data_IF_702467385290
#
_entry.id   IF_702467385290
#
_cell.length_a   1.000
_cell.length_b   1.000
_cell.length_c   1.000
_cell.angle_alpha   90.00
_cell.angle_beta   90.00
_cell.angle_gamma   90.00
#
_symmetry.space_group_name_H-M   'P 1'
#
loop_
_entity.id
_entity.type
_entity.pdbx_description
1 polymer ?
#
# COMPACT_ATOMS: atom_id res chain seq x y z
N UNK A 1 8.11 -2.27 -49.20
CA UNK A 1 6.91 -1.56 -48.01
C UNK A 1 6.65 -3.20 -47.44
N UNK A 2 6.00 -4.20 -47.80
CA UNK A 2 5.70 -5.14 -46.64
C UNK A 2 6.57 -5.47 -45.49
N UNK A 3 7.62 -5.77 -45.60
CA UNK A 3 8.95 -5.93 -44.41
C UNK A 3 9.21 -4.67 -43.54
N UNK A 4 8.98 -3.84 -44.46
CA UNK A 4 9.08 -2.12 -43.56
C UNK A 4 7.64 -1.84 -42.68
N UNK A 5 6.43 -2.34 -43.28
CA UNK A 5 5.28 -2.43 -42.56
C UNK A 5 5.42 -3.10 -41.58
N UNK A 6 5.75 -4.11 -41.31
CA UNK A 6 5.79 -5.73 -40.89
C UNK A 6 7.00 -5.00 -39.49
N UNK A 7 8.18 -4.73 -39.87
CA UNK A 7 9.04 -3.95 -39.05
C UNK A 7 8.09 -2.92 -37.99
N UNK A 8 7.57 -2.08 -38.98
CA UNK A 8 7.16 -0.90 -37.57
C UNK A 8 5.91 -1.92 -36.75
N UNK A 9 5.35 -2.73 -37.10
CA UNK A 9 4.17 -2.91 -36.12
C UNK A 9 4.72 -3.83 -35.23
N UNK A 10 5.75 -4.55 -35.63
CA UNK A 10 6.78 -5.48 -34.49
C UNK A 10 7.19 -4.10 -33.62
N UNK A 11 7.38 -3.39 -33.81
CA UNK A 11 8.25 -2.15 -32.91
C UNK A 11 6.95 -2.01 -31.98
N UNK A 12 5.98 -1.23 -32.56
CA UNK A 12 4.84 -0.49 -31.22
C UNK A 12 4.54 -1.47 -30.23
N UNK A 13 5.43 -3.19 -30.98
CA UNK A 13 4.40 -3.67 -30.17
C UNK A 13 5.37 -4.15 -29.06
N UNK A 14 6.55 -4.03 -29.20
CA UNK A 14 8.01 -4.00 -28.43
C UNK A 14 7.91 -3.40 -27.47
N UNK A 15 7.72 -1.97 -27.85
CA UNK A 15 7.26 -0.59 -27.05
C UNK A 15 6.28 -1.19 -25.65
N UNK A 16 5.75 -1.81 -25.77
CA UNK A 16 4.44 -1.97 -24.77
C UNK A 16 5.48 -2.81 -23.38
N UNK A 17 6.57 -3.12 -23.66
CA UNK A 17 7.39 -3.94 -22.37
C UNK A 17 8.43 -2.92 -21.50
N UNK A 18 9.01 -2.12 -22.61
CA UNK A 18 9.74 -1.41 -21.36
C UNK A 18 8.95 -0.38 -20.83
N UNK A 19 7.48 -0.17 -21.18
CA UNK A 19 6.47 0.86 -20.59
C UNK A 19 5.95 -0.15 -19.17
N UNK A 20 5.79 -1.47 -19.48
CA UNK A 20 5.12 -2.05 -18.33
C UNK A 20 6.64 -2.04 -17.07
N UNK A 21 7.79 -2.00 -17.71
CA UNK A 21 8.87 -2.15 -16.96
C UNK A 21 9.11 -1.23 -15.86
N UNK A 22 8.94 0.33 -16.67
CA UNK A 22 8.90 1.75 -15.58
C UNK A 22 7.57 1.48 -14.85
N UNK A 23 6.66 1.15 -15.46
CA UNK A 23 5.05 0.70 -14.53
C UNK A 23 5.22 -0.15 -13.13
N UNK A 24 6.11 -1.10 -13.28
CA UNK A 24 6.07 -1.62 -12.40
C UNK A 24 7.50 -1.48 -11.35
N UNK A 25 8.40 -0.73 -12.24
CA UNK A 25 9.47 0.30 -10.64
C UNK A 25 8.59 1.42 -10.33
N UNK A 26 7.85 1.62 -10.85
CA UNK A 26 7.37 3.04 -10.14
C UNK A 26 6.38 2.49 -9.29
N UNK A 27 5.53 1.46 -9.23
CA UNK A 27 4.67 0.72 -8.47
C UNK A 27 5.11 0.11 -6.79
N UNK A 28 6.49 -0.66 -7.50
CA UNK A 28 7.27 -1.34 -6.42
C UNK A 28 7.64 0.03 -5.14
N UNK A 29 8.22 1.22 -6.06
CA UNK A 29 8.53 2.13 -5.07
C UNK A 29 7.04 2.41 -4.24
N UNK A 30 6.38 2.76 -4.54
CA UNK A 30 4.74 2.90 -4.16
C UNK A 30 4.57 2.31 -3.29
N UNK A 31 4.58 1.27 -3.73
CA UNK A 31 4.22 -0.17 -2.22
C UNK A 31 5.34 0.01 -1.17
N UNK A 32 6.76 0.34 -1.42
CA UNK A 32 7.74 0.49 -0.55
C UNK A 32 6.85 1.66 0.50
N UNK A 33 6.59 2.69 0.08
CA UNK A 33 6.26 4.18 0.29
C UNK A 33 5.41 3.55 1.56
N UNK A 34 4.39 3.07 1.11
CA UNK A 34 2.76 2.31 1.72
C UNK A 34 3.72 1.59 3.16
N UNK A 35 4.42 0.77 2.75
CA UNK A 35 4.95 0.10 4.18
C UNK A 35 5.76 0.62 4.59
N UNK A 36 6.36 1.52 4.79
CA UNK A 36 7.34 2.71 5.21
C UNK A 36 6.35 3.47 5.86
N UNK A 37 5.47 3.89 5.86
CA UNK A 37 4.29 4.41 6.33
C UNK A 37 3.61 3.67 7.62
N UNK A 38 3.14 2.60 7.04
CA UNK A 38 2.45 1.83 8.09
C UNK A 38 3.31 1.10 8.57
N UNK A 39 4.60 1.17 8.42
CA UNK A 39 5.73 0.64 9.81
C UNK A 39 5.40 1.91 10.41
N UNK A 40 5.76 2.88 10.32
CA UNK A 40 6.17 4.05 11.49
C UNK A 40 4.88 4.28 11.70
N UNK A 41 3.41 4.04 11.24
CA UNK A 41 2.26 4.26 12.20
C UNK A 41 2.27 3.07 13.36
N UNK A 42 2.73 1.93 12.75
CA UNK A 42 2.90 0.44 13.53
C UNK A 42 4.03 0.42 14.90
N UNK A 43 5.33 1.44 14.78
CA UNK A 43 5.82 1.36 15.75
C UNK A 43 5.69 2.60 16.61
N UNK A 44 5.04 3.69 16.10
CA UNK A 44 3.81 4.60 16.96
C UNK A 44 3.26 3.81 17.79
N UNK A 45 2.57 2.91 17.28
CA UNK A 45 1.07 2.36 18.15
C UNK A 45 1.95 1.67 19.18
N UNK A 46 2.89 0.59 18.89
CA UNK A 46 3.47 -0.01 19.92
C UNK A 46 4.17 0.86 21.20
N UNK A 47 4.88 2.27 20.76
CA UNK A 47 5.34 2.80 22.09
C UNK A 47 4.20 3.33 23.01
N UNK A 48 2.82 3.48 21.96
CA UNK A 48 1.71 4.32 22.65
C UNK A 48 0.75 3.01 23.54
N UNK A 49 1.26 1.90 23.06
CA UNK A 49 0.23 0.50 23.26
C UNK A 49 -1.04 -0.01 22.78
N UNK A 50 -1.29 1.63 21.78
CA UNK A 50 -2.39 0.95 20.94
C UNK A 50 -2.52 2.07 19.89
N UNK A 51 -3.16 1.98 18.35
CA UNK A 51 -3.38 3.33 17.86
C UNK A 51 -4.24 4.39 18.23
N UNK A 52 -3.78 5.47 18.87
CA UNK A 52 -4.72 6.35 19.15
C UNK A 52 -5.14 7.60 17.59
N UNK A 53 -5.94 7.78 17.83
CA UNK A 53 -6.77 9.09 16.99
C UNK A 53 -5.50 9.42 15.91
N UNK A 54 -4.51 10.35 16.91
CA UNK A 54 -4.11 10.92 15.79
C UNK A 54 -2.83 10.28 15.44
N UNK A 55 -2.63 8.97 15.66
CA UNK A 55 -1.98 8.16 14.65
C UNK A 55 -2.57 7.68 13.89
N UNK A 56 -3.61 7.54 14.02
CA UNK A 56 -5.02 6.75 12.78
C UNK A 56 -4.18 8.04 11.56
N UNK A 57 -4.66 9.35 11.89
CA UNK A 57 -4.67 10.75 11.23
C UNK A 57 -3.96 11.31 10.79
N UNK A 58 -2.61 10.90 10.91
CA UNK A 58 -1.56 10.81 10.47
C UNK A 58 -1.18 9.83 9.89
N UNK A 59 -1.56 8.73 9.78
CA UNK A 59 -1.23 7.54 8.93
C UNK A 59 -2.13 7.91 7.52
N UNK A 60 -3.49 8.45 7.52
CA UNK A 60 -4.09 8.70 6.51
C UNK A 60 -3.61 10.03 5.46
N UNK A 61 -3.17 10.89 6.73
CA UNK A 61 -2.81 12.35 6.21
C UNK A 61 -1.19 12.16 5.06
N UNK A 62 -0.63 11.45 5.83
CA UNK A 62 0.70 10.56 5.11
C UNK A 62 0.28 10.16 3.95
N UNK A 63 -0.82 8.50 3.71
CA UNK A 63 -1.16 8.01 2.55
C UNK A 63 -1.32 8.71 1.69
N UNK A 64 -2.54 10.25 1.82
CA UNK A 64 -2.78 11.04 0.85
C UNK A 64 -2.39 12.08 0.22
N UNK A 65 -1.22 12.40 1.01
CA UNK A 65 -0.08 13.04 0.07
C UNK A 65 1.12 12.24 -0.31
N UNK A 66 1.73 11.06 0.39
CA UNK A 66 2.23 10.13 -1.05
C UNK A 66 1.39 10.04 -2.13
N UNK A 67 0.04 9.57 -1.93
CA UNK A 67 -1.32 9.18 -2.86
C UNK A 67 -1.50 9.93 -3.38
N UNK A 68 -1.47 10.77 -4.36
CA UNK A 68 -2.50 12.02 -4.71
C UNK A 68 -3.45 11.74 -5.46
N UNK A 69 -3.47 10.35 -6.06
CA UNK A 69 -4.88 9.65 -6.16
C UNK A 69 -5.63 8.78 -5.52
N UNK A 70 -5.35 8.66 -4.26
CA UNK A 70 -6.82 8.07 -3.69
C UNK A 70 -7.20 8.97 -2.34
N UNK A 71 -8.04 9.07 -2.30
CA UNK A 71 -8.77 9.66 -1.16
C UNK A 71 -9.16 9.15 0.45
N UNK A 72 -9.27 9.44 1.33
CA UNK A 72 -9.76 8.93 2.73
C UNK A 72 -10.43 7.98 2.70
N UNK A 73 -11.82 7.82 1.85
CA UNK A 73 -12.45 6.87 1.25
C UNK A 73 -11.84 5.47 0.94
N UNK A 74 -11.20 5.65 0.27
CA UNK A 74 -10.41 4.74 -0.29
C UNK A 74 -9.27 3.82 0.58
N UNK A 75 -8.99 4.56 1.88
CA UNK A 75 -8.15 3.49 2.76
C UNK A 75 -8.60 2.95 3.81
N UNK A 76 -8.80 1.74 3.49
CA UNK A 76 -9.29 0.75 4.52
C UNK A 76 -8.63 1.17 6.06
N UNK A 77 -8.35 1.08 7.22
CA UNK A 77 -7.78 0.99 8.25
C UNK A 77 -8.59 0.60 9.39
N UNK A 78 -8.10 -0.99 9.50
CA UNK A 78 -8.70 -2.08 10.85
C UNK A 78 -7.59 -2.08 11.74
N UNK A 79 -7.18 -1.13 13.27
CA UNK A 79 -6.64 -1.33 13.66
C UNK A 79 -6.83 -0.86 15.50
N UNK A 80 -6.41 -2.07 16.43
CA UNK A 80 -6.26 -1.97 17.58
C UNK A 80 -6.64 -0.51 18.28
N UNK A 81 -7.41 0.09 18.87
CA UNK A 81 -7.45 1.43 19.32
C UNK A 81 -7.99 1.12 20.95
N UNK A 82 -7.99 0.08 21.48
CA UNK A 82 -7.61 -0.55 23.09
C UNK A 82 -6.75 -0.46 23.74
N UNK A 83 -6.32 0.11 24.27
CA UNK A 83 -4.41 0.15 25.16
C UNK A 83 -4.51 -1.18 25.45
N UNK A 84 -2.95 -1.34 25.17
CA UNK A 84 -2.57 -2.62 25.64
C UNK A 84 -1.19 -2.79 25.87
N UNK A 85 -0.88 -3.65 27.23
CA UNK A 85 0.64 -3.43 27.83
C UNK A 85 1.70 -4.57 27.36
N UNK A 86 2.37 -4.42 27.71
CA UNK A 86 4.00 -4.91 27.67
C UNK A 86 3.97 -5.86 29.06
N UNK A 87 3.77 -7.77 28.39
CA UNK A 87 3.68 -8.43 29.15
C UNK A 87 5.22 -9.37 28.63
N UNK A 88 5.60 -9.90 30.36
CA UNK A 88 6.33 -11.15 30.28
C UNK A 88 6.79 -11.84 28.92
N UNK A 89 5.70 -12.18 28.58
CA UNK A 89 4.96 -13.56 27.97
C UNK A 89 4.68 -13.45 26.64
N UNK A 90 4.66 -13.95 25.91
CA UNK A 90 3.70 -13.80 24.67
C UNK A 90 2.19 -13.93 25.22
N UNK A 91 1.10 -12.54 25.30
CA UNK A 91 -0.11 -12.73 24.95
C UNK A 91 -0.87 -12.52 23.88
N UNK A 92 -1.46 -13.08 23.03
CA UNK A 92 -2.13 -12.77 21.71
C UNK A 92 -3.23 -11.51 22.24
N UNK A 93 -3.68 -11.68 23.47
CA UNK A 93 -4.86 -10.57 23.64
C UNK A 93 -4.53 -9.16 23.78
N UNK A 94 -2.72 -9.03 24.21
CA UNK A 94 -2.19 -8.00 24.59
C UNK A 94 -1.76 -7.14 22.87
N UNK A 95 -1.84 -7.90 21.71
CA UNK A 95 -1.36 -7.82 20.48
C UNK A 95 -2.05 -6.59 20.19
N UNK A 96 -1.19 -5.97 19.43
CA UNK A 96 -2.00 -4.74 18.63
C UNK A 96 -1.99 -4.34 16.93
N UNK A 97 -2.94 -5.34 16.82
CA UNK A 97 -3.37 -6.26 14.94
C UNK A 97 -3.40 -4.87 14.53
N UNK A 98 -3.23 -4.65 13.18
CA UNK A 98 -3.46 -3.62 12.87
C UNK A 98 -3.57 -3.95 11.18
N UNK A 99 -4.42 -3.97 9.91
CA UNK A 99 -5.25 -4.34 8.77
C UNK A 99 -5.24 -3.00 8.06
N UNK A 100 -4.28 -2.45 7.05
CA UNK A 100 -4.41 -1.38 6.22
C UNK A 100 -4.31 -1.52 5.14
N UNK A 101 -5.38 -1.11 4.03
CA UNK A 101 -5.06 -1.18 2.76
C UNK A 101 -5.66 -0.09 1.79
N UNK A 102 -4.88 0.00 0.61
CA UNK A 102 -5.44 1.01 -0.26
C UNK A 102 -5.20 0.64 -1.89
N UNK A 103 -5.84 1.13 -2.67
CA UNK A 103 -6.13 0.81 -4.29
C UNK A 103 -4.55 1.60 -4.82
N UNK A 104 -3.86 0.42 -5.56
CA UNK A 104 -2.90 0.95 -6.65
C UNK A 104 -3.73 0.63 -7.93
N UNK A 105 -3.71 2.21 -8.80
CA UNK A 105 -3.83 1.99 -9.60
C UNK A 105 -2.99 1.70 -10.77
N UNK A 106 -3.27 2.16 -12.08
CA UNK A 106 -2.15 1.45 -13.47
C UNK A 106 -1.35 0.60 -13.12
N UNK A 107 -1.58 -1.01 -13.16
CA UNK A 107 -0.67 -1.73 -12.78
C UNK A 107 -0.65 -2.36 -14.29
N UNK A 108 -1.45 -2.59 -15.39
CA UNK A 108 -0.68 -2.92 -16.56
C UNK A 108 -0.66 -1.64 -17.62
N UNK A 109 0.42 -1.69 -18.35
CA UNK A 109 0.70 -0.33 -19.53
C UNK A 109 -0.35 -0.56 -20.54
N UNK A 110 -0.49 0.51 -21.39
CA UNK A 110 -1.48 0.84 -22.47
C UNK A 110 -2.61 -0.17 -22.15
N UNK A 111 -3.74 -0.14 -20.89
CA UNK A 111 -4.63 -1.27 -20.73
C UNK A 111 -6.26 -0.75 -21.99
N UNK A 112 -5.92 0.13 -22.33
CA UNK A 112 -6.68 -0.12 -23.25
C UNK A 112 -6.50 -0.68 -25.10
N UNK A 113 -5.29 -0.92 -25.07
CA UNK A 113 -4.85 -2.11 -26.09
C UNK A 113 -5.54 -3.48 -26.13
N UNK A 114 -5.56 -3.69 -24.54
CA UNK A 114 -5.61 -5.06 -23.89
C UNK A 114 -7.32 -5.02 -23.76
N UNK A 115 -8.19 -4.40 -23.92
CA UNK A 115 -9.33 -4.19 -23.90
C UNK A 115 -9.73 -3.91 -22.46
N UNK A 116 -8.79 -4.04 -20.82
CA UNK A 116 -8.97 -3.68 -20.01
C UNK A 116 -9.35 -2.15 -19.27
N UNK A 117 -10.46 -1.84 -18.68
CA UNK A 117 -10.88 -0.46 -18.27
C UNK A 117 -10.09 -0.40 -17.30
N UNK A 118 -9.80 1.42 -16.67
CA UNK A 118 -8.96 1.90 -15.79
C UNK A 118 -9.21 1.02 -14.67
N UNK A 119 -10.89 0.77 -14.79
CA UNK A 119 -11.67 0.08 -13.04
C UNK A 119 -11.18 -1.07 -12.80
N UNK A 120 -10.68 -1.72 -14.25
CA UNK A 120 -10.19 -3.12 -13.95
C UNK A 120 -8.79 -2.87 -14.14
N UNK A 121 -8.22 -1.71 -14.40
CA UNK A 121 -6.66 -1.94 -13.78
C UNK A 121 -6.02 -1.25 -12.82
N UNK A 122 -6.84 -2.01 -11.77
CA UNK A 122 -6.19 -1.69 -10.43
C UNK A 122 -5.79 -3.08 -9.31
N UNK A 123 -5.18 -3.00 -8.22
CA UNK A 123 -4.80 -3.92 -7.12
C UNK A 123 -5.13 -3.39 -6.19
N UNK A 124 -5.20 -3.66 -4.60
CA UNK A 124 -5.00 -3.49 -3.52
C UNK A 124 -3.83 -3.97 -2.44
N UNK A 125 -3.07 -3.11 -2.74
CA UNK A 125 -2.00 -3.02 -1.18
C UNK A 125 -2.50 -3.69 -0.01
N UNK A 126 -1.88 -4.59 0.52
CA UNK A 126 -2.27 -4.64 2.15
C UNK A 126 -1.34 -4.86 3.05
N UNK A 127 -1.23 -4.16 4.05
CA UNK A 127 0.00 -4.72 5.64
C UNK A 127 -1.24 -4.61 6.63
N UNK A 128 -0.76 -6.15 7.23
CA UNK A 128 -1.37 -6.21 8.17
C UNK A 128 -0.55 -7.40 8.81
N UNK A 129 -0.98 -7.18 10.24
CA UNK A 129 0.14 -8.03 10.88
C UNK A 129 -0.40 -7.30 12.74
N UNK A 130 0.70 -7.65 13.71
CA UNK A 130 0.77 -7.10 14.75
C UNK A 130 2.28 -6.67 15.43
N UNK A 131 1.87 -5.83 16.37
CA UNK A 131 3.23 -5.40 17.45
C UNK A 131 2.93 -5.64 18.60
N UNK A 132 3.87 -6.12 19.67
CA UNK A 132 3.74 -6.09 21.15
C UNK A 132 3.91 -4.75 21.42
N UNK A 133 3.02 -4.29 22.56
CA UNK A 133 3.26 -3.32 23.50
C UNK A 133 4.38 -2.72 23.76
N UNK A 134 5.04 -1.93 24.42
CA UNK A 134 5.94 -1.12 24.91
C UNK A 134 5.64 -0.54 26.34
N UNK A 135 4.09 -0.37 26.81
CA UNK A 135 4.15 0.39 27.20
C UNK A 135 4.23 -0.90 28.94
N UNK A 136 4.37 -0.02 29.80
CA UNK A 136 3.89 -0.61 31.17
C UNK A 136 2.94 -0.88 31.54
N UNK A 137 2.76 -2.21 32.48
CA UNK A 137 0.95 -1.77 32.93
C UNK A 137 1.31 -0.95 34.12
N UNK A 138 0.25 -0.56 34.63
CA UNK A 138 0.32 0.67 36.18
C UNK A 138 0.64 -0.34 37.64
#
# INVERSE_FOLDING_TARGET
MKNFLAGLAIVVLLIVFPLQSVLEISNERRIQRFSDIVYVAAQTARLDGYFKQTTIDKLKSDLMKEFPDISDGDIYVNVTTTMKYRTNEFDEREAINYDIRIPIRKIVAVPAYWGISESENQTTAKRAGFVLSEVLAP
#
